data_IF_813072219705
#
_entry.id   IF_813072219705
#
_cell.length_a   1.000
_cell.length_b   1.000
_cell.length_c   1.000
_cell.angle_alpha   90.00
_cell.angle_beta   90.00
_cell.angle_gamma   90.00
#
_symmetry.space_group_name_H-M   'P 1'
#
loop_
_entity.id
_entity.type
_entity.pdbx_description
1 polymer ?
#
# COMPACT_ATOMS: atom_id res chain seq x y z
N UNK A 1 -28.03 39.13 6.93
CA UNK A 1 -26.78 38.47 6.51
C UNK A 1 -25.72 38.16 7.94
N UNK A 2 -25.68 36.91 8.34
CA UNK A 2 -24.26 36.78 9.65
C UNK A 2 -23.39 36.91 8.99
N UNK A 3 -22.23 37.36 9.73
CA UNK A 3 -20.97 37.58 9.33
C UNK A 3 -20.36 36.63 9.33
N UNK A 4 -20.03 36.14 8.19
CA UNK A 4 -19.45 34.59 8.13
C UNK A 4 -18.12 34.62 8.82
N UNK A 5 -17.85 33.77 10.23
CA UNK A 5 -16.54 33.91 10.70
C UNK A 5 -15.69 33.22 10.16
N UNK A 6 -14.54 33.67 9.73
CA UNK A 6 -13.48 33.23 9.28
C UNK A 6 -12.06 32.63 10.05
N UNK A 7 -11.58 31.39 10.63
CA UNK A 7 -10.86 30.83 11.08
C UNK A 7 -9.58 30.99 10.42
N UNK A 8 -8.60 31.36 11.28
CA UNK A 8 -7.19 31.00 10.81
C UNK A 8 -5.96 31.06 11.74
N UNK A 9 -5.15 30.02 11.66
CA UNK A 9 -4.05 29.56 12.05
C UNK A 9 -3.44 31.46 12.91
N UNK A 10 -3.00 31.44 13.92
CA UNK A 10 -2.14 33.28 14.04
C UNK A 10 -0.63 32.85 13.45
N UNK A 11 -0.04 33.91 12.55
CA UNK A 11 0.55 34.06 12.06
C UNK A 11 2.29 32.99 12.46
N UNK A 12 2.30 33.51 14.06
CA UNK A 12 3.50 33.08 14.53
C UNK A 12 3.39 31.45 14.75
N UNK A 13 1.99 30.81 14.38
CA UNK A 13 1.69 29.19 14.41
C UNK A 13 2.08 28.88 13.05
N UNK A 14 1.64 29.45 12.13
CA UNK A 14 1.92 28.83 10.58
C UNK A 14 3.30 28.66 9.94
N UNK A 15 2.77 27.04 9.60
CA UNK A 15 4.08 26.74 8.72
C UNK A 15 3.76 25.41 7.99
N UNK A 16 3.84 25.64 6.79
CA UNK A 16 3.32 24.59 5.36
C UNK A 16 4.36 23.75 5.38
N UNK A 17 4.06 22.77 5.98
CA UNK A 17 4.44 21.26 5.60
C UNK A 17 4.35 20.93 4.35
N UNK A 18 5.52 20.71 3.69
CA UNK A 18 5.74 20.02 2.46
C UNK A 18 6.38 18.86 2.25
N UNK A 19 6.13 17.70 1.34
CA UNK A 19 7.12 16.04 1.12
C UNK A 19 6.59 16.35 -0.46
N UNK A 20 7.33 15.15 -1.01
CA UNK A 20 7.78 14.70 -2.41
C UNK A 20 6.25 14.47 -2.92
N UNK A 21 5.86 15.01 -3.75
CA UNK A 21 4.09 14.76 -4.71
C UNK A 21 4.59 13.97 -5.78
N UNK A 22 4.34 12.87 -5.83
CA UNK A 22 4.31 11.69 -7.04
C UNK A 22 3.58 12.18 -7.81
N UNK A 23 3.50 12.76 -9.34
CA UNK A 23 2.62 12.43 -10.65
C UNK A 23 1.44 11.85 -10.91
N UNK A 24 2.00 10.60 -10.41
CA UNK A 24 1.31 9.36 -10.69
C UNK A 24 -0.34 8.80 -9.02
N UNK A 25 -0.60 10.21 -8.87
CA UNK A 25 -1.31 9.87 -7.57
C UNK A 25 -2.69 9.28 -8.20
N UNK A 26 -3.40 9.58 -9.41
CA UNK A 26 -4.67 8.78 -9.64
C UNK A 26 -4.61 7.63 -10.54
N UNK A 27 -3.13 7.28 -10.51
CA UNK A 27 -2.60 5.61 -10.83
C UNK A 27 -2.12 4.97 -9.60
N UNK A 28 -1.72 5.38 -8.78
CA UNK A 28 -0.86 5.33 -7.79
C UNK A 28 -0.59 3.63 -7.78
N UNK A 29 -1.79 2.99 -7.57
CA UNK A 29 -1.71 1.70 -7.21
C UNK A 29 -1.03 0.95 -8.01
N UNK A 30 -1.57 1.07 -9.64
CA UNK A 30 -0.71 0.21 -10.99
C UNK A 30 0.92 0.53 -10.90
N UNK A 31 0.77 1.68 -10.90
CA UNK A 31 2.10 2.58 -10.81
C UNK A 31 3.34 1.71 -9.71
N UNK A 32 2.92 2.05 -8.59
CA UNK A 32 3.40 1.08 -7.48
C UNK A 32 4.00 -0.36 -7.71
N UNK A 33 2.55 -1.28 -8.15
CA UNK A 33 3.19 -2.65 -8.42
C UNK A 33 3.70 -2.96 -9.55
N UNK A 34 3.55 -1.87 -10.74
CA UNK A 34 4.52 -2.03 -11.62
C UNK A 34 6.25 -1.67 -11.65
N UNK A 35 6.39 -0.59 -11.10
CA UNK A 35 7.69 -0.17 -10.86
C UNK A 35 8.29 -1.15 -9.54
N UNK A 36 7.49 -1.47 -8.25
CA UNK A 36 8.24 -1.88 -7.28
C UNK A 36 8.77 -3.28 -8.30
N UNK A 37 7.70 -4.09 -8.77
CA UNK A 37 7.99 -5.47 -9.63
C UNK A 37 9.29 -5.02 -10.30
N UNK A 38 9.49 -3.89 -11.15
CA UNK A 38 10.28 -4.15 -12.06
C UNK A 38 11.58 -3.45 -11.45
N UNK A 39 11.74 -2.92 -10.00
CA UNK A 39 12.86 -2.45 -9.22
C UNK A 39 13.32 -3.70 -8.46
N UNK A 40 12.46 -4.65 -8.10
CA UNK A 40 12.76 -5.85 -7.30
C UNK A 40 13.83 -6.51 -7.92
N UNK A 41 13.44 -6.53 -9.60
CA UNK A 41 14.62 -7.37 -10.41
C UNK A 41 15.81 -6.79 -10.89
N UNK A 42 15.76 -5.54 -10.01
CA UNK A 42 17.65 -5.16 -10.69
C UNK A 42 18.55 -5.63 -9.41
N UNK A 43 19.80 -5.34 -10.54
CA UNK A 43 20.85 -6.08 -9.90
C UNK A 43 21.79 -4.52 -8.79
N UNK A 44 22.58 -4.66 -8.38
CA UNK A 44 23.22 -4.09 -7.55
C UNK A 44 24.20 -2.84 -8.93
N UNK A 45 23.99 -1.99 -8.97
CA UNK A 45 24.40 -1.61 -10.18
C UNK A 45 25.27 0.22 -9.62
N UNK A 46 25.96 1.13 -10.31
CA UNK A 46 26.15 2.16 -10.13
C UNK A 46 25.19 3.01 -9.90
N UNK A 47 24.91 4.06 -9.63
CA UNK A 47 23.79 5.19 -9.60
C UNK A 47 23.23 5.33 -10.99
N UNK A 48 24.32 5.92 -11.96
CA UNK A 48 24.05 6.12 -13.63
C UNK A 48 23.39 5.11 -14.19
N UNK A 49 24.06 3.77 -14.04
CA UNK A 49 23.16 3.08 -14.66
C UNK A 49 22.03 2.20 -14.21
N UNK A 50 21.93 2.13 -12.93
CA UNK A 50 20.76 2.14 -12.11
C UNK A 50 19.53 3.25 -12.56
N UNK A 51 19.93 4.15 -12.36
CA UNK A 51 18.91 5.33 -12.87
C UNK A 51 18.18 4.92 -14.28
N UNK A 52 19.41 5.05 -15.53
CA UNK A 52 19.10 4.47 -16.76
C UNK A 52 17.93 3.36 -17.32
N UNK A 53 18.29 2.46 -16.28
CA UNK A 53 17.73 1.25 -15.97
C UNK A 53 16.15 0.95 -15.81
N UNK A 54 15.79 1.94 -14.73
CA UNK A 54 14.84 2.30 -14.32
C UNK A 54 13.99 3.52 -15.17
N UNK A 55 14.55 4.33 -15.97
CA UNK A 55 14.43 4.83 -16.75
C UNK A 55 13.46 4.22 -17.61
N UNK A 56 14.22 3.16 -18.59
CA UNK A 56 13.46 2.52 -19.63
C UNK A 56 12.40 1.95 -19.31
N UNK A 57 12.15 1.35 -17.67
CA UNK A 57 10.98 0.54 -16.99
C UNK A 57 10.11 1.35 -17.52
N UNK A 58 10.64 2.56 -16.45
CA UNK A 58 9.11 3.76 -16.51
C UNK A 58 8.24 4.30 -17.83
N UNK A 59 9.29 4.45 -19.03
CA UNK A 59 9.30 4.90 -20.48
C UNK A 59 8.04 3.49 -20.75
N UNK A 60 8.13 2.15 -20.78
CA UNK A 60 7.43 1.12 -20.62
C UNK A 60 5.98 0.78 -20.38
N UNK A 61 5.95 1.65 -19.34
CA UNK A 61 4.23 2.21 -18.18
C UNK A 61 3.47 2.58 -19.25
N UNK A 62 2.42 2.14 -19.97
CA UNK A 62 1.04 2.87 -20.56
C UNK A 62 1.38 3.73 -21.65
N UNK A 63 1.34 5.31 -21.08
CA UNK A 63 1.14 6.24 -21.58
C UNK A 63 2.67 7.08 -21.62
N UNK A 64 3.24 6.73 -20.51
CA UNK A 64 4.97 6.95 -20.77
C UNK A 64 6.05 6.81 -21.84
N UNK A 65 5.49 6.18 -22.74
CA UNK A 65 6.43 5.80 -23.68
C UNK A 65 6.57 6.96 -24.84
N UNK A 66 5.31 8.10 -24.77
CA UNK A 66 5.64 9.44 -25.24
C UNK A 66 5.66 10.61 -24.84
N UNK A 67 6.03 10.26 -23.32
CA UNK A 67 6.45 11.56 -22.21
C UNK A 67 8.14 11.59 -22.44
N UNK A 68 8.45 13.24 -21.85
CA UNK A 68 9.89 13.30 -22.06
C UNK A 68 10.94 12.67 -21.13
N UNK A 69 12.03 12.88 -21.47
CA UNK A 69 13.30 12.35 -20.63
C UNK A 69 12.96 13.12 -18.99
N UNK A 70 12.67 14.11 -19.16
CA UNK A 70 12.58 15.33 -18.05
C UNK A 70 11.51 14.61 -16.84
N UNK A 71 10.33 14.38 -17.53
CA UNK A 71 8.76 13.82 -16.56
C UNK A 71 9.39 12.60 -16.46
N UNK A 72 10.43 11.60 -17.25
CA UNK A 72 10.37 10.40 -16.61
C UNK A 72 11.73 10.15 -15.40
N UNK A 73 12.10 11.11 -15.10
CA UNK A 73 13.70 11.46 -14.30
C UNK A 73 12.90 12.28 -13.15
N UNK A 74 11.71 12.72 -12.91
CA UNK A 74 11.06 13.30 -11.88
C UNK A 74 10.61 12.22 -11.56
N UNK A 75 9.57 11.37 -12.41
CA UNK A 75 9.26 9.89 -11.84
C UNK A 75 9.86 9.44 -11.20
N UNK A 76 11.40 8.88 -11.42
CA UNK A 76 12.21 8.15 -10.84
C UNK A 76 12.47 8.86 -9.47
N UNK A 77 13.01 10.04 -9.50
CA UNK A 77 12.87 10.87 -8.16
C UNK A 77 11.96 10.55 -7.41
N UNK A 78 10.72 10.78 -7.34
CA UNK A 78 9.85 10.72 -6.81
C UNK A 78 9.16 9.77 -6.22
N UNK A 79 9.06 8.47 -6.92
CA UNK A 79 9.08 6.98 -6.46
C UNK A 79 9.86 6.87 -5.73
N UNK A 80 11.20 7.43 -6.15
CA UNK A 80 12.30 6.90 -5.30
C UNK A 80 12.27 7.32 -3.82
N UNK A 81 12.32 8.65 -3.65
CA UNK A 81 12.38 9.50 -2.74
C UNK A 81 11.33 9.10 -1.90
N UNK A 82 9.83 9.09 -2.14
CA UNK A 82 8.59 9.65 -0.96
C UNK A 82 8.75 7.69 -0.76
N UNK A 83 9.16 6.69 -1.49
CA UNK A 83 8.51 4.89 -0.98
C UNK A 83 9.81 4.36 -0.49
N UNK A 84 10.73 5.03 -0.28
CA UNK A 84 12.01 4.07 -0.07
C UNK A 84 12.35 2.60 -0.99
N UNK A 85 12.00 2.73 -2.17
CA UNK A 85 12.55 1.56 -3.09
C UNK A 85 13.55 1.50 -3.25
N UNK A 86 14.79 2.51 -3.36
CA UNK A 86 15.96 1.71 -3.70
C UNK A 86 16.80 2.33 -2.38
N UNK A 87 17.31 1.42 -1.69
CA UNK A 87 18.93 2.02 -0.93
C UNK A 87 20.11 2.13 -1.94
N UNK A 88 20.93 3.40 -0.97
CA UNK A 88 22.05 3.81 -1.82
C UNK A 88 23.14 3.05 -0.67
N UNK A 89 24.41 2.26 -1.26
CA UNK A 89 25.24 1.56 -0.35
C UNK A 89 26.79 2.31 -0.87
N UNK A 90 27.45 3.16 -0.39
CA UNK A 90 28.92 3.19 -0.85
C UNK A 90 28.64 4.24 -2.80
N UNK A 91 27.62 4.63 -2.72
CA UNK A 91 28.00 4.90 -4.22
C UNK A 91 26.92 3.46 -5.33
N UNK A 92 26.50 2.93 -4.95
CA UNK A 92 25.70 1.52 -5.15
C UNK A 92 24.34 1.84 -5.10
N UNK A 93 23.67 1.92 -5.73
CA UNK A 93 22.05 1.58 -6.05
C UNK A 93 21.35 0.17 -5.97
N UNK A 94 20.46 -0.15 -4.93
CA UNK A 94 20.20 -1.78 -5.14
C UNK A 94 18.32 -1.24 -4.65
N UNK A 95 17.30 -2.70 -5.03
CA UNK A 95 16.24 -2.90 -4.58
C UNK A 95 16.21 -2.93 -3.10
N UNK A 96 15.67 -2.49 -2.64
CA UNK A 96 15.22 -2.00 -1.00
C UNK A 96 14.00 -3.44 -0.64
N UNK A 97 14.12 -3.43 0.38
CA UNK A 97 12.85 -4.25 1.34
C UNK A 97 11.61 -3.87 0.72
N UNK A 98 11.44 -2.51 0.88
CA UNK A 98 9.98 -2.13 0.51
C UNK A 98 9.81 -2.42 -0.75
N UNK A 99 10.81 -2.47 -2.34
CA UNK A 99 10.42 -2.67 -3.37
C UNK A 99 10.21 -4.39 -3.59
N UNK A 100 10.76 -4.90 -2.95
CA UNK A 100 10.68 -6.50 -2.57
C UNK A 100 9.71 -7.08 -2.27
N UNK A 101 9.15 -6.62 -1.05
CA UNK A 101 7.48 -6.75 -0.29
C UNK A 101 6.88 -6.31 -1.41
N UNK A 102 6.78 -5.15 -1.77
CA UNK A 102 5.59 -5.16 -2.31
C UNK A 102 5.28 -5.89 -4.05
N UNK A 103 6.48 -5.77 -4.48
CA UNK A 103 6.82 -7.03 -5.71
C UNK A 103 6.54 -8.20 -5.56
N UNK A 104 6.73 -8.96 -4.31
CA UNK A 104 6.52 -10.56 -4.02
C UNK A 104 4.94 -10.87 -3.25
N UNK A 105 4.79 -10.02 -2.67
CA UNK A 105 3.46 -9.88 -1.72
C UNK A 105 1.98 -9.04 -2.29
N UNK A 106 2.67 -8.12 -3.17
CA UNK A 106 1.29 -8.06 -4.30
C UNK A 106 0.11 -6.81 -3.60
N UNK A 107 0.72 -7.23 -2.38
CA UNK A 107 -0.62 -6.40 -1.21
C UNK A 107 -0.40 -5.20 -0.88
N UNK A 108 -1.12 -4.12 -1.85
CA UNK A 108 -0.72 -2.34 -1.48
C UNK A 108 -1.20 -1.99 -0.07
N UNK A 109 -1.91 -2.89 0.63
CA UNK A 109 -2.86 -2.32 2.52
C UNK A 109 -1.24 -2.45 3.23
N UNK A 110 -0.90 -3.55 3.09
CA UNK A 110 0.98 -4.21 3.76
C UNK A 110 1.78 -3.00 3.40
N UNK A 111 2.11 -2.40 1.86
CA UNK A 111 3.06 -1.73 1.86
C UNK A 111 2.81 -0.52 2.39
N UNK A 112 1.50 0.20 1.92
CA UNK A 112 1.01 1.40 2.49
C UNK A 112 0.85 1.47 4.23
N UNK A 113 0.74 0.40 5.32
CA UNK A 113 0.92 0.07 6.20
C UNK A 113 2.42 0.10 6.71
N UNK A 114 3.27 0.04 6.02
CA UNK A 114 4.90 -0.17 6.60
C UNK A 114 5.16 1.58 6.18
N UNK A 115 5.40 1.88 4.79
CA UNK A 115 5.44 3.34 4.61
C UNK A 115 4.98 4.53 5.48
N UNK A 116 3.17 4.46 6.71
CA UNK A 116 2.88 4.74 7.38
C UNK A 116 3.31 4.78 8.02
N UNK A 117 3.89 3.52 8.38
CA UNK A 117 4.26 3.45 10.29
C UNK A 117 5.42 3.98 10.35
N UNK A 118 6.65 4.23 9.21
CA UNK A 118 7.82 5.06 9.20
C UNK A 118 8.10 6.37 8.46
N UNK A 119 6.44 6.94 8.08
CA UNK A 119 6.22 8.09 7.68
C UNK A 119 6.79 9.47 9.00
N UNK A 120 7.49 10.31 8.90
CA UNK A 120 7.61 11.38 9.83
C UNK A 120 7.90 12.71 9.33
N UNK A 121 7.53 13.76 9.85
CA UNK A 121 8.56 15.03 9.48
C UNK A 121 9.25 15.87 10.75
N UNK A 122 10.79 15.82 10.95
CA UNK A 122 11.30 15.70 9.22
C UNK A 122 11.67 14.31 9.14
N UNK A 123 11.89 13.95 7.38
CA UNK A 123 12.45 12.82 6.84
C UNK A 123 13.06 12.99 5.42
N UNK A 124 14.03 11.93 5.32
CA UNK A 124 14.45 11.80 3.99
C UNK A 124 14.30 11.50 2.54
N UNK A 125 12.43 11.61 2.68
CA UNK A 125 11.87 11.75 1.58
C UNK A 125 11.60 13.33 1.01
N UNK A 126 11.93 14.35 1.92
CA UNK A 126 11.88 15.66 1.71
C UNK A 126 13.25 16.23 1.61
N UNK A 127 13.26 17.22 0.56
CA UNK A 127 14.47 18.02 0.23
C UNK A 127 15.29 18.46 1.20
N UNK A 128 16.56 18.85 1.02
CA UNK A 128 17.28 19.21 2.56
C UNK A 128 16.92 20.55 2.90
N UNK A 129 17.01 21.66 2.10
CA UNK A 129 16.18 22.81 2.39
C UNK A 129 15.25 22.79 3.22
N UNK A 130 13.75 22.08 3.16
CA UNK A 130 13.00 21.76 3.50
C UNK A 130 12.79 20.97 5.01
N UNK A 131 13.57 20.38 4.87
CA UNK A 131 14.22 19.24 6.16
C UNK A 131 14.95 20.92 7.29
N UNK A 132 15.39 21.12 6.76
CA UNK A 132 16.29 22.75 7.70
C UNK A 132 15.09 23.69 8.02
N UNK A 133 14.20 23.86 7.26
CA UNK A 133 13.16 24.84 7.62
C UNK A 133 12.38 23.75 9.06
N UNK A 134 11.81 22.89 8.58
CA UNK A 134 10.84 22.18 9.33
C UNK A 134 11.85 21.73 10.92
N UNK A 135 13.03 21.64 11.18
CA UNK A 135 13.56 21.41 12.34
C UNK A 135 13.53 23.18 12.45
N UNK A 136 14.37 23.98 12.13
CA UNK A 136 14.30 25.14 12.60
C UNK A 136 12.94 25.92 13.32
N UNK A 137 11.69 25.56 12.61
CA UNK A 137 10.65 25.45 13.06
C UNK A 137 9.90 24.24 14.43
N UNK A 138 10.94 23.26 15.00
CA UNK A 138 10.85 22.82 15.96
C UNK A 138 9.64 21.70 15.42
N UNK A 139 9.62 21.19 14.45
CA UNK A 139 8.68 20.13 13.54
C UNK A 139 9.11 18.91 14.31
N UNK A 140 7.84 17.81 14.80
CA UNK A 140 8.07 17.06 15.39
C UNK A 140 6.90 16.26 14.77
N UNK A 141 7.03 15.51 14.01
CA UNK A 141 5.35 15.50 13.51
C UNK A 141 5.05 13.75 12.58
N UNK A 142 4.01 12.91 13.46
CA UNK A 142 3.79 11.65 12.79
C UNK A 142 2.60 11.34 12.67
N UNK A 143 2.17 11.72 11.13
CA UNK A 143 1.13 12.08 10.43
C UNK A 143 -0.06 10.62 10.94
N UNK A 144 0.51 9.84 10.47
CA UNK A 144 -0.70 8.33 10.75
C UNK A 144 -1.13 8.61 12.56
N UNK A 145 -0.08 7.89 12.98
CA UNK A 145 -0.56 8.48 14.67
C UNK A 145 -1.51 9.22 15.22
N UNK A 146 -0.78 10.53 14.43
CA UNK A 146 -2.11 11.79 15.01
C UNK A 146 -3.68 11.71 14.44
N UNK A 147 -3.34 11.23 13.47
CA UNK A 147 -5.05 11.23 12.59
C UNK A 147 -5.68 10.40 13.15
N UNK A 148 -5.21 9.24 13.62
CA UNK A 148 -6.20 8.07 14.25
C UNK A 148 -6.37 8.35 15.70
N UNK A 149 -5.09 9.19 16.37
CA UNK A 149 -5.72 9.54 17.79
C UNK A 149 -6.61 10.79 17.30
N UNK A 150 -6.93 11.37 16.33
CA UNK A 150 -7.69 12.58 16.03
C UNK A 150 -9.21 12.02 16.14
N UNK A 151 -9.45 10.82 15.08
CA UNK A 151 -10.68 10.12 14.81
C UNK A 151 -11.00 9.84 15.99
N UNK A 152 -9.77 8.85 16.90
CA UNK A 152 -10.27 8.40 18.03
C UNK A 152 -11.26 9.29 19.10
N UNK A 153 -10.43 10.51 18.77
CA UNK A 153 -10.75 11.31 20.41
C UNK A 153 -11.87 12.25 19.85
N UNK A 154 -12.39 12.42 18.53
CA UNK A 154 -13.74 12.87 17.84
C UNK A 154 -14.98 11.82 18.54
N UNK A 155 -14.50 10.59 18.09
CA UNK A 155 -15.90 9.82 17.86
C UNK A 155 -15.82 9.79 19.86
N UNK A 156 -15.26 9.65 20.61
CA UNK A 156 -15.26 9.64 22.16
C UNK A 156 -15.88 10.88 22.81
N UNK A 157 -15.63 12.46 21.88
CA UNK A 157 -16.28 13.20 22.13
C UNK A 157 -17.43 13.76 21.30
N UNK A 158 -17.98 13.12 20.45
CA UNK A 158 -19.42 13.07 19.65
C UNK A 158 -20.56 12.03 19.93
N UNK A 159 -19.99 10.58 20.43
CA UNK A 159 -20.93 9.65 21.01
C UNK A 159 -21.29 8.66 19.74
N UNK A 160 -20.52 8.87 18.32
CA UNK A 160 -20.63 8.37 17.30
C UNK A 160 -19.55 8.54 16.21
N UNK A 161 -19.19 7.84 15.29
CA UNK A 161 -18.69 8.34 14.29
C UNK A 161 -18.16 9.34 13.71
N UNK A 162 -16.46 9.38 13.73
CA UNK A 162 -16.21 11.18 13.68
C UNK A 162 -15.40 11.27 12.23
N UNK A 163 -15.23 12.17 11.58
CA UNK A 163 -14.76 12.26 9.71
C UNK A 163 -14.13 13.21 10.09
N UNK A 164 -13.31 13.49 9.18
CA UNK A 164 -12.62 14.80 9.05
C UNK A 164 -12.23 14.76 7.41
N UNK A 165 -12.02 16.06 6.74
CA UNK A 165 -11.83 16.50 5.70
C UNK A 165 -10.28 16.68 4.97
N UNK A 166 -9.96 16.89 4.64
CA UNK A 166 -8.42 17.43 4.32
C UNK A 166 -8.35 18.69 4.35
N UNK A 167 -9.18 19.49 3.84
CA UNK A 167 -9.23 21.04 4.34
C UNK A 167 -9.21 21.20 6.01
N UNK A 168 -9.93 20.73 6.86
CA UNK A 168 -9.67 20.62 8.32
C UNK A 168 -8.60 19.87 8.95
N UNK A 169 -8.48 18.87 8.30
CA UNK A 169 -6.64 18.63 8.97
C UNK A 169 -5.86 19.34 8.40
N UNK A 170 -5.74 20.43 7.16
CA UNK A 170 -4.72 20.93 7.04
C UNK A 170 -4.95 22.34 7.88
N UNK A 171 -6.29 23.22 7.80
CA UNK A 171 -6.12 23.83 8.87
C UNK A 171 -5.97 23.47 10.13
N UNK A 172 -6.48 22.52 10.78
CA UNK A 172 -6.29 22.82 12.24
C UNK A 172 -5.23 22.19 12.56
N UNK A 173 -4.45 21.34 12.08
CA UNK A 173 -3.60 20.53 12.24
C UNK A 173 -1.89 20.47 11.45
N UNK A 174 -2.11 20.43 10.17
CA UNK A 174 -0.97 20.11 9.42
C UNK A 174 0.06 21.64 9.38
N UNK A 175 -1.01 22.66 9.12
CA UNK A 175 -0.02 24.16 8.98
C UNK A 175 0.00 24.85 10.58
N UNK A 176 -0.72 24.17 11.36
CA UNK A 176 -0.45 24.65 13.15
C UNK A 176 0.81 23.96 13.87
N UNK A 177 1.97 25.20 13.76
CA UNK A 177 3.03 24.51 14.63
C UNK A 177 2.56 24.03 16.07
N UNK A 178 1.74 24.06 16.48
CA UNK A 178 1.56 23.83 17.92
C UNK A 178 0.70 22.18 18.20
N UNK A 179 0.33 21.83 16.72
CA UNK A 179 0.21 20.52 16.60
C UNK A 179 1.40 19.43 15.74
N UNK A 180 2.22 20.43 15.25
CA UNK A 180 3.24 19.42 14.23
C UNK A 180 4.43 19.47 15.05
N UNK A 181 4.46 20.50 16.51
CA UNK A 181 5.50 20.44 17.61
C UNK A 181 5.27 19.80 18.65
N UNK A 182 3.81 18.94 18.81
CA UNK A 182 3.45 18.28 19.71
C UNK A 182 2.66 18.60 21.13
N UNK A 183 2.38 20.33 20.86
CA UNK A 183 2.24 21.20 21.79
C UNK A 183 0.74 21.40 22.20
N UNK A 184 0.03 20.73 20.92
CA UNK A 184 -1.51 20.71 21.02
C UNK A 184 -1.69 19.61 20.90
N UNK A 185 -2.78 18.62 21.22
CA UNK A 185 -2.61 17.51 21.08
C UNK A 185 -3.97 17.02 20.30
N UNK A 186 -4.14 15.46 19.95
CA UNK A 186 -5.62 15.52 18.78
C UNK A 186 -6.89 15.79 19.41
N UNK A 187 -7.22 15.22 20.64
CA UNK A 187 -8.31 15.84 21.38
C UNK A 187 -8.64 17.44 21.33
N UNK A 188 -7.79 18.00 21.48
CA UNK A 188 -7.93 19.40 21.09
C UNK A 188 -8.23 19.69 19.45
N UNK A 189 -8.23 19.50 18.86
CA UNK A 189 -7.92 20.01 17.33
C UNK A 189 -9.22 19.10 17.21
N UNK A 190 -9.83 17.94 17.91
CA UNK A 190 -11.39 17.54 17.47
C UNK A 190 -12.24 18.01 17.95
N UNK A 191 -11.97 19.35 19.14
CA UNK A 191 -12.44 19.78 20.36
C UNK A 191 -13.26 21.28 18.83
N UNK A 192 -11.63 21.34 18.35
CA UNK A 192 -11.24 22.92 17.58
C UNK A 192 -12.76 22.50 15.81
N UNK A 193 -11.85 21.23 15.69
CA UNK A 193 -12.72 21.05 14.13
C UNK A 193 -14.72 21.32 14.74
N UNK A 194 -14.72 20.35 15.58
CA UNK A 194 -16.50 20.78 16.31
C UNK A 194 -17.07 21.75 16.45
N UNK A 195 -16.30 22.68 16.98
CA UNK A 195 -16.32 24.04 16.99
C UNK A 195 -16.77 24.95 16.09
N UNK A 196 -15.63 24.63 15.09
CA UNK A 196 -15.86 25.04 13.86
C UNK A 196 -16.68 25.00 13.03
N UNK A 197 -17.53 23.43 12.72
CA UNK A 197 -18.72 23.12 12.43
C UNK A 197 -19.66 23.82 13.22
N UNK A 198 -19.92 23.76 13.85
CA UNK A 198 -21.17 24.53 14.71
C UNK A 198 -20.94 25.90 14.74
N UNK A 199 -20.49 26.27 14.40
CA UNK A 199 -20.07 27.79 14.62
C UNK A 199 -20.13 28.50 12.74
N UNK A 200 -20.12 27.09 12.61
CA UNK A 200 -20.20 27.56 10.61
C UNK A 200 -19.13 28.67 9.91
N UNK A 201 -17.96 28.21 10.63
CA UNK A 201 -16.82 29.36 9.91
C UNK A 201 -16.02 28.79 8.92
N UNK A 202 -15.20 29.81 8.37
CA UNK A 202 -15.23 29.33 6.95
C UNK A 202 -13.80 29.12 7.18
N UNK A 203 -12.78 28.86 6.43
CA UNK A 203 -11.08 28.46 6.47
C UNK A 203 -10.37 29.54 6.21
N UNK A 204 -9.37 30.43 6.55
CA UNK A 204 -8.70 31.16 5.43
C UNK A 204 -7.83 30.29 4.94
N UNK A 205 -7.41 30.87 3.77
CA UNK A 205 -6.41 30.25 2.32
C UNK A 205 -5.42 31.07 2.04
N UNK A 206 -5.43 32.50 2.68
CA UNK A 206 -4.94 33.56 1.86
C UNK A 206 -3.51 33.77 2.97
N UNK A 207 -2.59 33.33 3.33
CA UNK A 207 -1.66 33.19 4.24
C UNK A 207 -0.47 33.77 3.22
N UNK A 208 0.15 35.13 3.67
CA UNK A 208 1.35 35.87 2.91
C UNK A 208 2.53 34.53 2.81
N UNK A 209 2.69 33.96 3.68
CA UNK A 209 3.63 32.58 3.45
C UNK A 209 3.48 31.99 3.02
N UNK A 210 2.49 32.08 1.99
CA UNK A 210 2.13 30.80 1.25
C UNK A 210 1.90 31.26 -0.35
N UNK A 211 2.07 32.58 -0.09
CA UNK A 211 1.96 33.59 -1.83
C UNK A 211 3.14 33.31 -2.54
N UNK A 212 2.77 33.20 -3.79
CA UNK A 212 3.71 32.81 -4.67
C UNK A 212 4.78 34.72 -5.03
N UNK A 213 6.31 34.47 -4.60
CA UNK A 213 6.86 35.68 -4.61
C UNK A 213 6.78 36.25 -6.31
N UNK A 214 7.38 35.90 -7.12
CA UNK A 214 6.86 35.57 -8.47
C UNK A 214 5.65 36.29 -8.94
N UNK A 215 4.37 35.73 -9.05
CA UNK A 215 3.21 36.33 -9.43
C UNK A 215 2.18 37.08 -8.11
N UNK A 216 2.71 36.81 -7.52
CA UNK A 216 2.08 37.37 -6.11
C UNK A 216 0.36 37.03 -5.75
N UNK A 217 0.14 36.05 -6.55
CA UNK A 217 -0.89 34.87 -6.32
C UNK A 217 -1.31 33.88 -5.01
N UNK A 218 -1.91 33.47 -4.51
CA UNK A 218 -2.00 32.76 -3.39
C UNK A 218 -2.25 31.06 -4.53
N UNK A 219 -1.99 29.79 -3.44
CA UNK A 219 -2.29 28.64 -4.10
C UNK A 219 -3.53 28.44 -4.02
N UNK A 220 -4.18 27.53 -4.87
CA UNK A 220 -5.66 26.98 -5.37
C UNK A 220 -6.00 26.33 -3.66
N UNK A 221 -7.26 25.86 -3.04
CA UNK A 221 -7.85 25.44 -2.30
C UNK A 221 -7.12 23.61 -2.30
N UNK A 222 -6.88 23.14 -3.64
CA UNK A 222 -6.67 21.99 -3.83
C UNK A 222 -5.05 21.61 -3.45
N UNK A 223 -4.29 23.11 -3.63
CA UNK A 223 -3.16 23.01 -3.51
C UNK A 223 -2.69 22.99 -2.40
N UNK A 224 -3.47 23.61 -1.67
CA UNK A 224 -3.67 24.04 0.08
C UNK A 224 -3.25 22.88 0.91
N UNK A 225 -4.39 22.07 0.34
CA UNK A 225 -4.68 21.04 1.34
C UNK A 225 -4.27 19.83 0.58
N UNK A 226 -3.36 19.63 -0.05
CA UNK A 226 -3.09 18.39 -0.67
C UNK A 226 -2.11 17.67 0.25
N UNK A 227 -1.36 17.81 0.53
CA UNK A 227 -0.35 17.16 1.57
C UNK A 227 -1.06 16.40 2.89
N UNK A 228 -2.11 17.02 3.54
CA UNK A 228 -2.42 16.65 4.31
C UNK A 228 -3.66 15.44 3.43
N UNK A 229 -4.46 15.73 2.67
CA UNK A 229 -5.04 14.86 1.17
C UNK A 229 -4.46 13.44 0.85
N UNK A 230 -2.95 13.50 0.26
CA UNK A 230 -2.36 12.99 0.61
C UNK A 230 -1.77 11.53 1.30
N UNK A 231 -1.51 11.94 2.66
CA UNK A 231 -1.43 11.28 3.38
C UNK A 231 -2.91 10.41 4.23
N UNK A 232 -4.08 11.01 3.87
CA UNK A 232 -5.19 10.72 4.26
C UNK A 232 -5.62 9.43 2.90
N UNK A 233 -5.20 9.96 1.80
CA UNK A 233 -5.97 8.89 1.13
C UNK A 233 -4.73 7.49 0.78
N UNK A 234 -3.44 7.58 1.57
CA UNK A 234 -2.31 6.74 1.90
C UNK A 234 -3.07 5.53 2.51
N UNK A 235 -3.44 6.46 3.78
CA UNK A 235 -4.07 5.79 5.09
C UNK A 235 -5.24 4.85 4.65
N UNK A 236 -5.80 5.78 3.67
CA UNK A 236 -7.41 4.49 2.81
C UNK A 236 -7.03 3.55 2.03
N UNK A 237 -5.47 3.48 1.55
CA UNK A 237 -4.85 2.18 1.08
C UNK A 237 -4.39 1.58 1.58
N UNK A 238 -3.21 2.08 2.77
CA UNK A 238 -3.41 0.94 4.34
C UNK A 238 -4.68 0.38 4.70
N UNK A 239 -6.01 0.67 4.12
CA UNK A 239 -6.97 -0.13 4.92
C UNK A 239 -7.21 0.45 6.45
N UNK A 240 -6.67 1.60 6.78
CA UNK A 240 -7.05 2.47 8.15
C UNK A 240 -7.90 2.99 7.98
N UNK A 241 -8.33 3.89 7.11
CA UNK A 241 -9.67 4.72 7.04
C UNK A 241 -10.30 4.45 5.64
N UNK A 242 -11.77 4.74 5.51
CA UNK A 242 -12.57 4.53 4.79
C UNK A 242 -13.30 6.21 4.15
N UNK A 243 -13.40 6.15 2.91
CA UNK A 243 -14.35 7.50 3.04
C UNK A 243 -15.76 7.29 2.29
N UNK A 244 -16.79 7.88 2.36
CA UNK A 244 -17.73 7.33 1.60
C UNK A 244 -18.14 7.71 0.19
N UNK A 245 -17.37 7.11 -0.54
CA UNK A 245 -17.10 6.92 -2.00
C UNK A 245 -16.86 8.71 -2.32
N UNK A 246 -17.02 9.45 -2.20
CA UNK A 246 -16.50 11.15 -2.56
C UNK A 246 -15.10 11.67 -2.20
N UNK A 247 -14.37 11.08 -1.11
CA UNK A 247 -12.81 11.58 -1.14
C UNK A 247 -12.88 12.35 -0.02
N UNK A 248 -14.35 12.82 -0.03
CA UNK A 248 -14.36 14.44 1.18
C UNK A 248 -14.41 14.16 2.84
N UNK A 249 -14.98 12.94 3.06
CA UNK A 249 -14.80 12.79 4.50
C UNK A 249 -14.08 11.29 4.79
N UNK A 250 -13.01 11.39 5.81
CA UNK A 250 -12.40 10.58 5.77
C UNK A 250 -12.76 10.05 7.31
N UNK A 251 -12.74 8.93 8.09
CA UNK A 251 -13.14 8.28 8.74
C UNK A 251 -12.42 6.63 9.23
N UNK A 252 -12.57 6.01 10.41
CA UNK A 252 -11.84 5.01 10.75
C UNK A 252 -12.40 3.91 10.67
N UNK A 253 -11.40 2.83 9.64
CA UNK A 253 -11.73 1.44 9.06
C UNK A 253 -12.05 0.60 10.51
N UNK A 254 -13.17 0.62 11.01
CA UNK A 254 -13.41 -0.09 12.23
C UNK A 254 -13.27 -1.76 12.07
N UNK A 255 -12.89 -1.57 10.54
CA UNK A 255 -12.91 -3.59 10.44
C UNK A 255 -11.24 -4.02 10.65
N UNK A 256 -10.49 -3.16 10.50
CA UNK A 256 -9.03 -3.00 10.71
C UNK A 256 -8.76 -3.38 12.07
N UNK A 257 -9.18 -3.40 13.09
CA UNK A 257 -8.71 -2.99 14.58
C UNK A 257 -6.67 -3.43 14.37
N UNK A 258 -6.73 -4.88 14.30
CA UNK A 258 -5.22 -4.68 14.76
C UNK A 258 -4.28 -3.88 13.81
N UNK A 259 -4.25 -3.46 13.17
CA UNK A 259 -3.30 -2.32 11.95
C UNK A 259 -3.69 -0.95 12.69
N UNK A 260 -4.66 -0.63 13.05
CA UNK A 260 -5.13 0.51 13.69
C UNK A 260 -3.88 0.78 15.30
N UNK A 261 -3.92 -0.84 16.37
CA UNK A 261 -3.50 -0.59 17.45
C UNK A 261 -2.32 -1.11 17.02
N UNK A 262 -1.96 -1.43 16.01
CA UNK A 262 -0.23 -1.41 15.93
C UNK A 262 0.38 -0.22 15.65
N UNK A 263 -0.14 0.54 14.98
CA UNK A 263 0.60 1.80 14.76
C UNK A 263 0.10 2.91 15.58
N UNK A 264 -0.99 2.97 16.62
CA UNK A 264 -1.23 3.65 17.96
C UNK A 264 -0.25 2.98 19.08
N UNK A 265 0.01 1.74 19.25
CA UNK A 265 0.63 1.84 20.31
C UNK A 265 2.30 1.25 20.07
N UNK A 266 2.70 0.95 19.18
CA UNK A 266 4.14 1.17 18.75
C UNK A 266 4.94 2.52 18.19
N UNK A 267 5.30 2.94 18.93
CA UNK A 267 5.97 4.16 18.30
C UNK A 267 7.22 4.13 17.55
N UNK A 268 7.64 4.87 16.68
CA UNK A 268 8.98 4.55 16.21
C UNK A 268 9.48 6.07 15.60
N UNK A 269 11.00 6.26 15.84
CA UNK A 269 10.97 7.73 15.31
C UNK A 269 12.28 7.35 15.15
N UNK A 270 12.73 8.01 13.50
CA UNK A 270 14.43 8.44 12.98
C UNK A 270 14.77 9.74 13.71
N UNK A 271 15.26 9.40 14.44
CA UNK A 271 15.90 10.40 15.53
C UNK A 271 17.66 11.25 15.44
N UNK A 272 17.87 10.94 14.26
CA UNK A 272 19.01 11.23 13.12
C UNK A 272 19.25 12.75 13.42
N UNK A 273 18.18 13.68 12.87
CA UNK A 273 17.75 14.73 12.93
C UNK A 273 17.58 15.51 14.08
N UNK A 274 17.57 14.65 15.20
CA UNK A 274 17.53 15.55 16.81
C UNK A 274 18.68 16.01 17.18
N UNK A 275 19.64 15.69 16.65
CA UNK A 275 21.47 16.65 17.11
C UNK A 275 21.10 17.96 16.29
N UNK A 276 20.52 18.37 15.41
CA UNK A 276 19.86 19.28 14.42
C UNK A 276 18.77 20.63 15.06
N UNK A 277 18.27 20.00 16.04
CA UNK A 277 17.12 21.00 17.04
C UNK A 277 18.24 21.86 18.03
N UNK A 278 17.65 23.40 17.78
CA UNK A 278 18.60 24.58 18.89
C UNK A 278 19.92 24.73 17.99
N UNK A 279 20.66 23.91 17.04
CA UNK A 279 21.67 24.24 16.29
C UNK A 279 21.76 25.61 16.21
N UNK A 280 22.67 26.26 16.18
CA UNK A 280 23.08 27.84 15.53
C UNK A 280 23.39 28.00 14.09
N UNK A 281 23.40 26.76 13.54
CA UNK A 281 23.51 26.75 12.00
C UNK A 281 22.90 25.21 11.44
N UNK A 282 22.37 24.86 10.50
CA UNK A 282 22.51 23.43 9.52
C UNK A 282 22.46 23.61 8.14
N UNK A 283 23.41 22.87 7.94
CA UNK A 283 23.66 23.11 6.08
C UNK A 283 23.40 21.81 5.07
N UNK A 284 23.02 21.78 4.03
CA UNK A 284 22.09 20.95 3.33
C UNK A 284 23.23 19.61 3.41
N UNK A 285 24.82 20.02 3.04
CA UNK A 285 25.17 18.80 2.98
C UNK A 285 25.19 17.76 4.28
N UNK A 286 24.91 18.46 5.37
CA UNK A 286 24.71 17.77 6.96
C UNK A 286 23.38 16.93 6.69
N UNK A 287 22.35 17.38 6.22
CA UNK A 287 21.20 16.93 6.05
C UNK A 287 21.24 15.99 4.74
N UNK A 288 21.89 16.00 4.01
CA UNK A 288 22.11 15.67 2.74
C UNK A 288 22.87 13.87 2.89
N UNK A 289 24.25 13.94 4.42
CA UNK A 289 24.18 12.88 4.68
C UNK A 289 23.84 11.68 5.67
N UNK A 290 22.15 11.96 6.00
CA UNK A 290 21.41 11.44 6.50
C UNK A 290 20.07 10.53 5.52
N UNK A 291 20.35 10.83 4.61
CA UNK A 291 19.56 10.15 3.49
C UNK A 291 19.80 8.72 3.26
N UNK A 292 21.06 8.09 2.83
CA UNK A 292 21.33 6.65 2.83
C UNK A 292 20.99 6.09 4.08
N UNK A 293 21.53 6.76 5.74
CA UNK A 293 20.82 5.88 6.94
C UNK A 293 18.92 6.46 7.15
N UNK A 294 18.16 7.49 6.57
CA UNK A 294 17.03 7.40 6.67
C UNK A 294 16.54 6.29 5.51
N UNK A 295 17.06 5.86 4.35
CA UNK A 295 16.25 5.12 3.96
C UNK A 295 16.64 3.61 4.33
N UNK A 296 17.97 3.50 5.14
CA UNK A 296 17.81 1.89 5.97
C UNK A 296 17.10 1.88 6.78
N UNK A 297 16.50 2.86 7.81
CA UNK A 297 15.69 3.20 8.79
C UNK A 297 13.86 2.18 8.09
N UNK A 298 13.79 3.51 6.92
CA UNK A 298 12.35 3.35 7.01
C UNK A 298 12.22 1.73 6.16
N UNK A 299 13.43 0.95 5.72
CA UNK A 299 13.47 0.05 5.06
C UNK A 299 13.63 -1.31 5.94
N UNK A 300 14.22 -1.15 7.63
CA UNK A 300 14.48 -1.69 8.44
C UNK A 300 13.17 -2.61 8.98
N UNK A 301 11.95 -2.27 8.42
CA UNK A 301 10.54 -3.18 9.09
C UNK A 301 10.70 -4.39 8.01
N UNK A 302 10.24 -4.97 8.79
CA UNK A 302 9.83 -6.29 8.55
C UNK A 302 8.85 -7.23 9.45
N UNK A 303 8.25 -8.43 8.75
CA UNK A 303 7.42 -9.48 9.02
C UNK A 303 6.50 -9.10 10.05
N UNK A 304 5.89 -7.32 10.10
CA UNK A 304 4.96 -6.91 10.95
C UNK A 304 3.50 -8.04 10.89
N UNK A 305 3.03 -8.77 11.74
CA UNK A 305 1.81 -9.89 11.80
C UNK A 305 0.40 -8.65 11.05
N UNK A 306 0.60 -7.78 12.41
CA UNK A 306 -0.60 -6.41 11.87
C UNK A 306 -1.10 -6.06 10.44
N UNK A 307 -0.06 -5.92 9.56
CA UNK A 307 0.02 -5.42 8.44
C UNK A 307 -0.01 -6.69 7.44
N UNK A 308 -0.37 -7.70 7.74
CA UNK A 308 -0.12 -8.87 6.66
C UNK A 308 -2.31 -8.74 6.35
N UNK A 309 -2.41 -9.47 4.84
CA UNK A 309 -3.58 -9.37 4.60
C UNK A 309 -4.33 -10.60 5.79
N UNK A 310 -5.24 -10.45 6.24
CA UNK A 310 -6.47 -11.11 7.01
C UNK A 310 -7.28 -11.25 6.32
N UNK A 311 -8.11 -12.53 6.30
CA UNK A 311 -9.63 -12.52 6.15
C UNK A 311 -10.24 -11.86 7.06
N UNK A 312 -11.58 -11.47 6.64
CA UNK A 312 -12.85 -11.22 8.21
C UNK A 312 -13.73 -12.41 8.83
N UNK A 313 -13.65 -11.67 9.49
CA UNK A 313 -14.05 -12.87 10.85
C UNK A 313 -15.01 -13.92 10.72
N UNK A 314 -16.01 -13.07 9.51
CA UNK A 314 -17.15 -13.65 8.98
C UNK A 314 -16.89 -14.44 7.85
N UNK A 315 -15.46 -14.30 6.76
CA UNK A 315 -15.14 -14.79 6.29
C UNK A 315 -14.18 -16.64 6.59
N UNK A 316 -14.04 -16.18 7.71
CA UNK A 316 -13.00 -17.30 8.58
C UNK A 316 -13.90 -18.36 8.69
N UNK A 317 -15.12 -17.66 9.48
CA UNK A 317 -16.48 -18.90 9.89
C UNK A 317 -16.67 -19.78 9.09
N UNK A 318 -17.19 -18.90 7.57
CA UNK A 318 -17.74 -19.65 6.49
C UNK A 318 -16.80 -20.83 5.56
N UNK A 319 -15.40 -20.32 5.50
CA UNK A 319 -14.38 -21.10 4.91
C UNK A 319 -14.56 -22.20 5.91
N UNK A 320 -13.99 -21.96 7.51
CA UNK A 320 -14.03 -23.17 8.27
C UNK A 320 -15.37 -24.19 8.16
N UNK A 321 -16.56 -23.73 7.97
CA UNK A 321 -17.55 -24.45 8.10
C UNK A 321 -17.80 -25.32 6.99
N UNK A 322 -17.50 -24.76 5.77
CA UNK A 322 -17.31 -25.26 4.28
C UNK A 322 -16.62 -26.19 4.54
N UNK A 323 -14.96 -26.63 4.72
CA UNK A 323 -14.16 -27.12 4.80
C UNK A 323 -14.17 -28.14 5.83
N UNK A 324 -15.25 -27.82 6.96
CA UNK A 324 -15.38 -28.82 8.15
C UNK A 324 -16.72 -29.75 7.15
N UNK A 325 -17.79 -29.18 6.56
CA UNK A 325 -19.07 -29.86 6.04
C UNK A 325 -18.13 -31.05 5.13
N UNK A 326 -17.07 -30.63 4.35
CA UNK A 326 -16.44 -31.25 3.13
C UNK A 326 -15.48 -32.79 4.01
N UNK A 327 -14.77 -32.72 5.34
CA UNK A 327 -13.89 -33.36 6.16
C UNK A 327 -15.31 -34.26 7.05
N UNK A 328 -16.23 -33.85 7.26
CA UNK A 328 -16.93 -34.75 8.05
C UNK A 328 -18.14 -35.52 7.14
N UNK A 329 -18.09 -35.67 5.80
CA UNK A 329 -18.81 -36.68 5.46
C UNK A 329 -17.66 -37.78 4.94
N UNK A 330 -16.25 -37.82 5.60
CA UNK A 330 -15.40 -38.72 5.72
C UNK A 330 -15.76 -39.54 7.28
N UNK A 331 -15.90 -40.68 7.12
CA UNK A 331 -15.78 -41.42 8.09
C UNK A 331 -15.27 -41.18 9.74
N UNK A 332 -14.16 -40.21 9.44
CA UNK A 332 -13.55 -40.49 10.59
C UNK A 332 -13.59 -38.36 10.80
N UNK A 333 -13.46 -37.85 12.29
CA UNK A 333 -13.81 -36.89 12.97
C UNK A 333 -12.17 -35.85 12.36
N UNK A 334 -12.24 -35.83 11.39
CA UNK A 334 -11.01 -34.91 10.85
C UNK A 334 -11.03 -33.49 10.98
N UNK A 335 -10.09 -33.24 12.50
CA UNK A 335 -10.17 -31.62 12.81
C UNK A 335 -9.82 -31.11 11.22
N UNK A 336 -10.48 -29.77 11.36
CA UNK A 336 -9.82 -28.34 9.89
C UNK A 336 -8.31 -28.30 10.65
N UNK A 337 -6.95 -28.43 9.72
CA UNK A 337 -5.75 -27.40 10.24
C UNK A 337 -5.87 -26.35 10.19
N UNK A 338 -5.40 -25.94 11.32
CA UNK A 338 -5.30 -24.32 11.80
C UNK A 338 -4.31 -23.46 10.45
N UNK A 339 -3.37 -24.38 9.93
CA UNK A 339 -2.69 -23.83 9.41
C UNK A 339 -2.65 -23.57 7.75
N UNK A 340 -4.37 -23.68 7.20
CA UNK A 340 -4.80 -23.65 6.39
C UNK A 340 -4.90 -22.12 6.03
N UNK A 341 -5.59 -21.73 7.23
CA UNK A 341 -5.74 -19.85 6.93
C UNK A 341 -4.54 -19.46 7.05
N UNK A 342 -3.28 -19.55 6.72
CA UNK A 342 -2.15 -18.87 7.18
C UNK A 342 -1.43 -17.68 5.36
N UNK A 343 -2.51 -18.17 4.73
CA UNK A 343 -2.37 -17.63 3.31
C UNK A 343 -3.29 -16.94 3.25
N UNK A 344 -3.93 -16.05 2.98
CA UNK A 344 -5.18 -15.07 2.70
C UNK A 344 -5.56 -15.63 0.84
N UNK A 345 -4.56 -15.91 -0.02
CA UNK A 345 -4.90 -15.62 -1.13
C UNK A 345 -5.51 -17.45 -1.64
N UNK A 346 -4.43 -17.98 -1.07
CA UNK A 346 -4.11 -19.62 -0.95
C UNK A 346 -5.78 -20.18 -0.21
N UNK A 347 -6.21 -19.29 1.07
CA UNK A 347 -7.54 -20.01 1.43
C UNK A 347 -8.44 -19.95 0.81
N UNK A 348 -9.02 -18.35 -0.04
CA UNK A 348 -9.54 -18.79 -0.89
C UNK A 348 -10.05 -18.79 -2.11
N UNK A 349 -8.36 -19.93 -2.67
CA UNK A 349 -8.48 -20.52 -3.62
C UNK A 349 -8.94 -21.86 -3.55
N UNK A 350 -8.55 -22.18 -2.40
CA UNK A 350 -8.73 -23.59 -2.00
C UNK A 350 -10.57 -23.88 -1.40
N UNK A 351 -11.43 -22.82 -1.07
CA UNK A 351 -12.65 -22.93 -0.82
C UNK A 351 -13.07 -22.34 -2.20
N UNK A 352 -12.23 -21.61 -2.91
CA UNK A 352 -13.23 -22.03 -4.62
C UNK A 352 -13.44 -23.43 -5.21
N UNK A 353 -12.10 -23.88 -4.82
CA UNK A 353 -11.83 -25.55 -5.58
C UNK A 353 -13.16 -26.44 -4.75
N UNK A 354 -13.21 -26.31 -3.69
CA UNK A 354 -14.60 -27.17 -3.06
C UNK A 354 -15.74 -26.60 -3.59
N UNK A 355 -15.91 -25.81 -4.00
CA UNK A 355 -17.24 -25.22 -4.27
C UNK A 355 -17.13 -25.24 -5.91
N UNK A 356 -16.46 -25.39 -6.23
CA UNK A 356 -15.84 -25.49 -7.97
C UNK A 356 -16.22 -27.21 -8.14
N UNK A 357 -16.31 -27.79 -7.75
CA UNK A 357 -16.33 -29.23 -7.55
C UNK A 357 -17.06 -30.14 -6.84
N UNK A 358 -18.01 -29.16 -6.08
CA UNK A 358 -19.09 -29.47 -5.25
C UNK A 358 -20.13 -30.73 -5.83
N UNK A 359 -20.63 -30.04 -7.10
CA UNK A 359 -21.28 -30.83 -7.69
C UNK A 359 -21.67 -32.17 -8.55
N UNK A 360 -20.10 -31.77 -9.53
CA UNK A 360 -19.32 -32.43 -10.19
C UNK A 360 -18.78 -33.90 -10.01
N UNK A 361 -17.82 -33.97 -7.95
CA UNK A 361 -17.43 -34.76 -7.52
C UNK A 361 -17.69 -34.98 -6.93
N UNK A 362 -17.09 -36.32 -6.23
CA UNK A 362 -16.92 -36.90 -4.75
C UNK A 362 -15.45 -36.84 -4.09
N UNK A 363 -14.19 -36.52 -5.35
CA UNK A 363 -13.18 -36.26 -4.88
C UNK A 363 -12.24 -35.12 -3.84
N UNK A 364 -13.25 -34.54 -3.24
CA UNK A 364 -13.06 -33.38 -2.73
C UNK A 364 -12.08 -33.59 -1.85
N UNK A 365 -11.93 -34.46 -0.77
CA UNK A 365 -11.01 -34.97 -0.05
C UNK A 365 -9.66 -34.89 -0.67
N UNK A 366 -9.37 -34.76 -1.72
CA UNK A 366 -8.03 -35.05 -2.25
C UNK A 366 -7.55 -33.41 -2.59
N UNK A 367 -8.42 -32.58 -2.16
CA UNK A 367 -8.17 -31.01 -2.77
C UNK A 367 -7.19 -30.36 -1.09
N UNK A 368 -6.23 -30.33 -1.15
CA UNK A 368 -5.01 -29.52 -0.14
C UNK A 368 -4.45 -28.74 -0.75
N UNK A 369 -4.03 -27.77 0.51
CA UNK A 369 -2.80 -26.84 0.51
C UNK A 369 -1.63 -27.77 0.76
N UNK A 370 -0.30 -26.84 0.14
CA UNK A 370 0.72 -27.93 0.51
C UNK A 370 1.66 -27.15 0.71
N UNK A 371 1.84 -27.89 2.12
CA UNK A 371 3.13 -27.33 3.11
C UNK A 371 4.22 -26.50 2.23
N UNK A 372 4.51 -25.39 2.00
CA UNK A 372 5.68 -24.82 1.64
C UNK A 372 7.21 -25.25 1.88
N UNK A 373 7.52 -26.08 2.97
CA UNK A 373 8.16 -26.95 3.59
C UNK A 373 8.70 -28.18 2.43
N UNK A 374 7.68 -28.28 1.59
CA UNK A 374 7.92 -29.61 0.69
C UNK A 374 8.59 -29.31 -0.52
N UNK A 375 8.35 -27.87 -1.06
CA UNK A 375 9.54 -27.17 -2.41
C UNK A 375 8.79 -27.65 -3.36
N UNK A 376 7.35 -28.13 -3.80
CA UNK A 376 6.67 -28.88 -4.64
C UNK A 376 6.47 -27.74 -6.23
N UNK A 377 6.46 -26.62 -5.90
CA UNK A 377 6.24 -26.02 -6.97
C UNK A 377 4.84 -25.61 -7.21
N UNK A 378 4.25 -26.19 -6.32
CA UNK A 378 3.21 -24.74 -6.32
C UNK A 378 2.11 -25.09 -4.98
N UNK A 379 1.20 -24.09 -4.52
CA UNK A 379 0.63 -24.15 -3.91
C UNK A 379 -0.46 -24.99 -3.31
N UNK A 380 -1.75 -25.19 -4.16
CA UNK A 380 -2.52 -26.70 -3.78
C UNK A 380 -2.73 -27.43 -5.27
N UNK A 381 -2.99 -28.68 -4.23
CA UNK A 381 -3.61 -29.81 -4.89
C UNK A 381 -5.19 -29.80 -5.08
N UNK A 382 -5.70 -29.93 -6.52
CA UNK A 382 -7.19 -30.04 -6.70
C UNK A 382 -7.43 -31.37 -7.79
N UNK A 383 -8.64 -31.36 -8.02
CA UNK A 383 -8.90 -32.42 -8.61
C UNK A 383 -10.15 -31.96 -9.95
N UNK A 384 -9.71 -32.44 -11.73
CA UNK A 384 -9.92 -32.23 -12.48
C UNK A 384 -11.24 -33.00 -12.09
N UNK A 385 -12.69 -32.88 -12.86
CA UNK A 385 -14.02 -32.97 -12.53
C UNK A 385 -13.81 -34.94 -13.11
N UNK A 386 -14.23 -34.98 -14.39
CA UNK A 386 -13.65 -36.00 -14.92
C UNK A 386 -12.57 -37.33 -14.41
N UNK A 387 -11.53 -36.81 -14.45
CA UNK A 387 -9.79 -37.67 -14.05
C UNK A 387 -8.77 -36.41 -13.85
N UNK A 388 -8.36 -36.77 -13.51
CA UNK A 388 -6.79 -36.29 -13.34
C UNK A 388 -6.69 -35.47 -11.98
N UNK A 389 -5.57 -35.04 -11.54
CA UNK A 389 -5.13 -34.07 -10.58
C UNK A 389 -5.09 -32.83 -11.17
N UNK A 390 -5.20 -31.61 -10.25
CA UNK A 390 -5.05 -30.64 -10.68
C UNK A 390 -4.18 -30.00 -10.09
N UNK A 391 -2.57 -29.03 -10.55
CA UNK A 391 -2.31 -28.42 -9.26
C UNK A 391 -1.69 -26.73 -9.93
N UNK A 392 -1.81 -26.25 -8.92
CA UNK A 392 -2.21 -24.72 -8.56
C UNK A 392 -1.33 -24.26 -7.95
N UNK A 393 -0.55 -22.96 -8.69
CA UNK A 393 0.27 -21.96 -8.33
C UNK A 393 -0.81 -20.81 -7.83
N UNK A 394 -0.50 -19.99 -6.59
CA UNK A 394 -1.77 -18.96 -6.43
C UNK A 394 -0.76 -17.40 -6.39
N UNK A 395 -1.49 -16.94 -6.99
CA UNK A 395 -0.59 -15.51 -7.52
C UNK A 395 -2.11 -14.46 -7.27
N UNK A 396 -1.64 -13.36 -5.99
CA UNK A 396 -3.03 -12.33 -5.43
C UNK A 396 -2.09 -11.40 -5.69
N UNK A 397 -3.31 -10.38 -5.60
CA UNK A 397 -3.20 -9.31 -5.63
C UNK A 397 -4.19 -8.30 -5.21
N UNK A 398 -4.32 -8.02 -3.90
CA UNK A 398 -4.97 -6.96 -3.48
C UNK A 398 -5.16 -5.57 -3.37
N UNK A 399 -6.18 -5.00 -3.43
CA UNK A 399 -6.44 -3.22 -4.32
C UNK A 399 -7.46 -2.82 -3.82
N UNK A 400 -7.73 -1.09 -3.64
CA UNK A 400 -8.99 -1.01 -3.63
C UNK A 400 -9.90 -0.74 -4.78
N UNK A 401 -9.47 -0.53 -5.99
CA UNK A 401 -9.78 -0.45 -6.85
C UNK A 401 -9.76 -1.64 -8.41
N UNK A 402 -10.36 -1.67 -9.22
CA UNK A 402 -10.11 -2.28 -10.38
C UNK A 402 -8.71 -1.66 -10.96
N UNK A 403 -7.86 -3.13 -10.83
CA UNK A 403 -6.42 -2.95 -11.30
C UNK A 403 -6.43 -3.84 -12.79
N UNK A 404 -5.93 -2.41 -13.75
CA UNK A 404 -5.17 -3.85 -15.21
C UNK A 404 -3.73 -4.28 -14.95
N UNK A 405 -3.56 -4.62 -13.73
CA UNK A 405 -1.91 -5.04 -13.30
C UNK A 405 -2.01 -6.59 -13.99
N UNK A 406 -1.33 -7.02 -15.32
CA UNK A 406 -0.97 -8.28 -15.63
C UNK A 406 0.32 -8.83 -15.36
N UNK A 407 0.90 -8.52 -14.46
CA UNK A 407 1.70 -8.78 -13.82
C UNK A 407 2.08 -9.74 -12.56
N UNK A 408 3.06 -11.02 -13.04
CA UNK A 408 2.90 -11.40 -11.16
C UNK A 408 4.42 -12.39 -11.59
N UNK A 409 5.67 -12.86 -10.51
CA UNK A 409 6.59 -13.12 -10.80
C UNK A 409 6.22 -14.69 -10.28
N UNK A 410 7.19 -15.70 -10.93
CA UNK A 410 7.34 -16.62 -10.87
C UNK A 410 8.57 -16.88 -10.24
N UNK A 411 8.41 -17.99 -9.50
CA UNK A 411 10.10 -18.65 -8.81
C UNK A 411 10.96 -20.08 -10.16
N UNK A 412 12.12 -20.02 -10.04
CA UNK A 412 12.77 -21.41 -10.73
C UNK A 412 11.51 -22.55 -10.60
N UNK A 413 11.46 -22.73 -9.34
CA UNK A 413 10.57 -24.03 -8.88
C UNK A 413 9.45 -24.27 -9.78
N UNK A 414 8.96 -22.87 -9.38
CA UNK A 414 6.85 -23.16 -10.20
C UNK A 414 7.12 -23.15 -11.93
N UNK A 415 8.72 -22.36 -11.99
CA UNK A 415 8.28 -22.88 -13.82
C UNK A 415 8.80 -24.00 -14.04
N UNK A 416 10.08 -24.25 -13.99
CA UNK A 416 10.30 -26.41 -13.65
C UNK A 416 9.16 -27.13 -13.55
N UNK A 417 8.47 -26.56 -11.94
CA UNK A 417 7.56 -27.54 -12.29
C UNK A 417 6.21 -27.57 -13.21
N UNK A 418 5.84 -26.48 -13.65
CA UNK A 418 5.07 -25.96 -14.81
C UNK A 418 5.33 -26.88 -15.91
N UNK A 419 6.68 -27.18 -16.66
CA UNK A 419 7.56 -27.38 -17.55
C UNK A 419 6.84 -29.33 -17.78
N UNK A 420 7.31 -29.66 -15.98
CA UNK A 420 7.30 -31.04 -15.94
C UNK A 420 5.51 -32.11 -15.91
N UNK A 421 4.85 -30.77 -14.83
CA UNK A 421 3.43 -31.16 -14.80
C UNK A 421 2.09 -30.70 -16.49
N UNK A 422 2.81 -30.01 -17.09
CA UNK A 422 1.67 -29.19 -18.18
C UNK A 422 0.57 -28.81 -18.53
N UNK A 423 -0.46 -29.77 -18.79
CA UNK A 423 -1.97 -29.25 -18.76
C UNK A 423 -2.07 -29.55 -17.40
N UNK A 424 -1.64 -30.20 -16.28
CA UNK A 424 -2.44 -30.68 -15.26
C UNK A 424 -1.90 -29.22 -14.05
N UNK A 425 -0.62 -28.50 -14.59
CA UNK A 425 -0.44 -27.24 -14.05
C UNK A 425 -1.31 -25.80 -14.71
N UNK A 426 -1.28 -25.34 -13.21
CA UNK A 426 -2.46 -24.18 -13.24
C UNK A 426 -1.72 -23.22 -12.66
N UNK A 427 -1.89 -21.19 -13.10
CA UNK A 427 -1.53 -20.36 -12.68
C UNK A 427 -3.24 -19.58 -12.03
N UNK A 428 -3.25 -19.56 -11.27
CA UNK A 428 -4.37 -18.71 -10.64
C UNK A 428 -4.28 -17.29 -10.08
N UNK A 429 -4.45 -16.17 -10.60
CA UNK A 429 -3.97 -15.03 -10.17
C UNK A 429 -5.21 -14.45 -9.99
N UNK A 430 -5.65 -14.42 -8.75
CA UNK A 430 -6.70 -13.62 -7.66
C UNK A 430 -6.45 -12.19 -7.61
N UNK A 431 -7.75 -11.71 -8.21
CA UNK A 431 -7.37 -9.99 -8.29
C UNK A 431 -8.88 -9.92 -7.04
N UNK A 432 -8.19 -8.86 -5.93
CA UNK A 432 -9.17 -8.41 -4.77
C UNK A 432 -9.30 -7.33 -4.88
N UNK A 433 -10.40 -6.27 -5.14
CA UNK A 433 -10.73 -5.30 -5.18
C UNK A 433 -12.50 -4.83 -4.81
N UNK A 434 -12.44 -3.34 -4.31
CA UNK A 434 -14.16 -3.26 -3.64
C UNK A 434 -14.87 -3.97 -4.37
N UNK A 435 -14.83 -3.35 -5.75
CA UNK A 435 -16.13 -4.49 -6.50
C UNK A 435 -16.43 -6.01 -6.54
N UNK A 436 -14.95 -6.81 -5.89
CA UNK A 436 -15.54 -8.17 -5.74
C UNK A 436 -14.20 -8.97 -5.77
N UNK A 437 -14.31 -10.03 -5.91
CA UNK A 437 -12.72 -10.94 -5.92
C UNK A 437 -13.29 -11.93 -7.06
N UNK A 438 -12.08 -11.39 -8.42
CA UNK A 438 -12.00 -12.71 -9.48
C UNK A 438 -10.77 -12.99 -9.60
N UNK A 439 -10.76 -14.54 -10.50
CA UNK A 439 -9.69 -15.36 -10.94
C UNK A 439 -9.63 -15.30 -12.32
N UNK A 440 -8.18 -14.92 -12.98
CA UNK A 440 -7.83 -15.54 -14.06
C UNK A 440 -6.66 -16.43 -13.68
N UNK A 441 -7.25 -17.51 -14.59
CA UNK A 441 -6.98 -18.59 -14.54
C UNK A 441 -6.26 -19.07 -16.13
N UNK A 442 -4.60 -19.28 -15.00
CA UNK A 442 -3.95 -20.08 -16.97
C UNK A 442 -3.43 -21.46 -16.70
N UNK A 443 -3.55 -22.16 -17.86
CA UNK A 443 -3.49 -23.48 -17.97
C UNK A 443 -2.32 -23.47 -18.77
N UNK A 444 -1.30 -24.52 -18.11
CA UNK A 444 0.34 -24.77 -19.26
C UNK A 444 0.40 -23.94 -19.41
N UNK A 445 1.29 -23.22 -18.32
CA UNK A 445 2.07 -21.45 -18.91
C UNK A 445 3.34 -21.81 -19.58
N UNK A 446 3.35 -23.01 -19.65
CA UNK A 446 4.71 -23.21 -20.57
C UNK A 446 4.31 -23.01 -22.28
N UNK A 447 3.31 -23.99 -22.20
CA UNK A 447 2.52 -23.86 -23.74
C UNK A 447 1.83 -22.48 -24.21
N UNK A 448 1.31 -22.05 -22.99
CA UNK A 448 0.92 -20.34 -23.22
C UNK A 448 2.57 -19.58 -23.57
N UNK A 449 3.27 -19.63 -22.76
CA UNK A 449 4.46 -18.71 -23.57
C UNK A 449 5.32 -19.18 -25.04
N UNK A 450 5.20 -20.29 -25.01
CA UNK A 450 5.84 -20.68 -26.41
C UNK A 450 4.82 -20.50 -27.50
N UNK A 451 3.18 -20.73 -27.34
CA UNK A 451 2.22 -19.89 -27.98
C UNK A 451 2.27 -18.26 -28.04
N UNK A 452 3.40 -17.74 -27.47
CA UNK A 452 3.32 -16.63 -27.52
C UNK A 452 2.45 -15.53 -26.67
N UNK A 453 1.36 -16.67 -25.89
CA UNK A 453 0.18 -15.60 -25.76
C UNK A 453 0.61 -15.18 -24.25
N UNK A 454 2.03 -15.58 -23.53
CA UNK A 454 2.43 -15.31 -21.89
C UNK A 454 3.44 -14.39 -22.81
N UNK A 455 4.13 -13.16 -21.94
CA UNK A 455 5.50 -13.22 -21.93
C UNK A 455 6.32 -12.66 -20.96
N UNK A 456 7.32 -13.70 -20.39
CA UNK A 456 8.16 -14.03 -19.72
C UNK A 456 9.29 -13.16 -19.93
N UNK A 457 10.40 -12.94 -18.76
CA UNK A 457 11.02 -11.86 -18.66
C UNK A 457 12.40 -12.89 -18.45
N UNK A 458 13.94 -12.71 -18.76
CA UNK A 458 14.84 -13.48 -17.69
C UNK A 458 14.56 -13.72 -16.43
N UNK A 459 13.75 -12.81 -15.44
CA UNK A 459 13.80 -12.85 -13.95
C UNK A 459 12.88 -13.38 -13.61
N UNK A 460 11.81 -14.24 -14.77
CA UNK A 460 10.34 -15.21 -14.37
C UNK A 460 9.18 -14.55 -14.04
N UNK A 461 9.30 -13.17 -14.39
CA UNK A 461 8.02 -12.18 -14.48
C UNK A 461 7.28 -12.29 -15.52
N UNK A 462 6.29 -13.22 -14.96
CA UNK A 462 4.61 -13.23 -16.79
C UNK A 462 3.92 -11.57 -16.32
N UNK A 463 3.87 -11.89 -18.11
CA UNK A 463 3.19 -10.66 -18.21
C UNK A 463 2.07 -11.40 -19.26
N UNK A 464 0.54 -11.46 -18.86
CA UNK A 464 -0.58 -12.22 -19.08
C UNK A 464 -1.31 -11.41 -19.95
N UNK A 465 -2.48 -11.80 -20.98
CA UNK A 465 -3.41 -11.29 -21.55
C UNK A 465 -4.57 -12.02 -21.76
N UNK A 466 -5.78 -11.56 -21.54
CA UNK A 466 -6.99 -12.18 -21.91
C UNK A 466 -6.91 -13.26 -23.24
N UNK A 467 -5.73 -13.59 -23.86
CA UNK A 467 -5.90 -14.66 -24.56
C UNK A 467 -5.03 -15.78 -23.71
N UNK A 468 -4.38 -15.73 -22.91
CA UNK A 468 -3.24 -16.68 -22.48
C UNK A 468 -4.13 -17.24 -21.32
N UNK A 469 -5.49 -17.15 -20.95
CA UNK A 469 -6.24 -17.58 -20.02
C UNK A 469 -7.98 -17.20 -20.15
N UNK A 470 -8.59 -17.67 -18.61
CA UNK A 470 -9.61 -17.12 -18.83
C UNK A 470 -10.44 -16.74 -17.32
N UNK A 471 -10.96 -15.77 -17.19
CA UNK A 471 -11.52 -14.92 -15.82
C UNK A 471 -12.98 -15.30 -15.53
N UNK A 472 -12.80 -15.68 -14.25
CA UNK A 472 -13.86 -16.44 -13.84
C UNK A 472 -14.29 -15.64 -12.00
N UNK A 473 -15.32 -15.46 -11.66
CA UNK A 473 -15.82 -14.77 -10.35
C UNK A 473 -15.40 -15.72 -9.08
N UNK A 474 -14.55 -15.70 -8.29
CA UNK A 474 -14.52 -16.35 -7.03
C UNK A 474 -15.75 -17.04 -6.60
N UNK A 475 -15.65 -18.11 -6.64
CA UNK A 475 -16.89 -18.87 -5.88
C UNK A 475 -17.20 -18.44 -3.93
N UNK A 476 -17.55 -18.34 -3.69
CA UNK A 476 -18.05 -17.89 -2.82
C UNK A 476 -19.09 -18.73 -1.71
N UNK A 477 -19.53 -18.57 -0.50
CA UNK A 477 -20.51 -19.24 -0.08
C UNK A 477 -21.34 -18.19 0.58
N UNK A 478 -22.45 -18.59 0.02
CA UNK A 478 -23.94 -17.11 0.06
C UNK A 478 -23.15 -16.84 1.30
N UNK A 479 -23.82 -15.32 1.76
CA UNK A 479 -23.63 -14.93 3.28
C UNK A 479 -25.41 -14.96 3.66
#
# INVERSE_FOLDING_TARGET
>A
MSVMKTYRIPDEYFFRLHHVRPRFKNDVEEVLLYVATSISEMTVLPEKEFNNELNKVLFGFKKNATSTQKTIDNWRTEISALFGFIQETNGFLQPSLMAKRLANNQYLDEFFNYFLFSFQYPGGHIVNYNVIKQIEAGVRFKPCQFILNLLIEGEKLTGKPFSITAEELTQCAYFDLRVTTGKRQAKEVAKLILKNRTDKVEYEYDYEALKNERTGEFPSKGDTNRYAGDILDYMVLANLLQHKGTGYYYYLNVENKEAINFHLQNDVWFDEYDKFYNADSITNPEIGALEEVWFDYVNSFDNIEAFAPHLEEQEVENISALIQEYYSRMKEDRKVPTKIFGDYGETLILAHEYLRTKDGSNRQHLINKIPTPLGVGYDLQSIEIPKNKRYIEVKTTKSRKALNNNRFKLTPNEWDTAETLGDNYFVYYLVINDEGKNIFIIQNPIKQFNSGNLKVDKNLVVEFSNKSGQWQKLLEIAN
#
